data_IF_152024939341
#
_entry.id   IF_152024939341
#
_cell.length_a   1.000
_cell.length_b   1.000
_cell.length_c   1.000
_cell.angle_alpha   90.00
_cell.angle_beta   90.00
_cell.angle_gamma   90.00
#
_symmetry.space_group_name_H-M   'P 1'
#
loop_
_entity.id
_entity.type
_entity.pdbx_description
1 polymer ?
#
# COMPACT_ATOMS: atom_id res chain seq x y z
N UNK A 1 -0.26 20.37 9.51
CA UNK A 1 -0.54 19.89 8.28
C UNK A 1 -1.05 18.28 8.75
N UNK A 2 -0.31 17.37 9.75
CA UNK A 2 0.08 16.31 9.68
C UNK A 2 -1.53 15.80 10.10
N UNK A 3 -1.81 16.65 11.28
CA UNK A 3 -3.28 16.37 11.76
C UNK A 3 -4.58 16.36 10.57
N UNK A 4 -3.82 17.14 9.47
CA UNK A 4 -5.47 17.54 8.14
C UNK A 4 -5.09 16.37 7.76
N UNK A 5 -4.30 15.70 7.20
CA UNK A 5 -3.93 14.36 6.16
C UNK A 5 -4.50 12.70 7.16
N UNK A 6 -4.04 12.86 8.64
CA UNK A 6 -4.76 11.84 9.40
C UNK A 6 -6.17 11.90 9.96
N UNK A 7 -6.57 13.27 10.01
CA UNK A 7 -8.56 13.22 9.46
C UNK A 7 -9.01 12.78 8.69
N UNK A 8 -8.16 13.00 7.49
CA UNK A 8 -8.60 12.82 6.01
C UNK A 8 -8.74 11.00 6.08
N UNK A 9 -7.42 10.19 6.66
CA UNK A 9 -7.63 8.88 7.12
C UNK A 9 -8.68 8.17 7.38
N UNK A 10 -9.04 9.25 8.65
CA UNK A 10 -9.64 8.98 9.61
C UNK A 10 -11.43 8.97 9.13
N UNK A 11 -11.88 9.82 8.36
CA UNK A 11 -12.97 10.40 7.89
C UNK A 11 -13.20 9.65 6.55
N UNK A 12 -12.04 9.30 5.73
CA UNK A 12 -12.98 8.85 4.14
C UNK A 12 -11.56 7.31 4.12
N UNK A 13 -10.70 7.43 4.57
CA UNK A 13 -9.97 5.77 4.29
C UNK A 13 -11.12 5.05 4.93
N UNK A 14 -11.05 3.31 4.66
CA UNK A 14 -11.32 2.34 4.73
C UNK A 14 -10.20 1.58 5.78
N UNK A 15 -11.09 0.69 6.49
CA UNK A 15 -10.63 0.19 7.93
C UNK A 15 -10.10 -0.82 6.65
N UNK A 16 -8.24 -1.34 7.27
CA UNK A 16 -7.40 -2.03 6.42
C UNK A 16 -6.74 -3.27 7.73
N UNK A 17 -6.67 -4.31 7.11
CA UNK A 17 -5.59 -4.66 8.39
C UNK A 17 -4.42 -5.25 8.04
N UNK A 18 -3.55 -4.41 8.51
CA UNK A 18 -2.18 -4.91 8.58
C UNK A 18 -1.44 -5.86 9.06
N UNK A 19 -0.70 -6.48 8.28
CA UNK A 19 -0.23 -8.15 8.87
C UNK A 19 1.41 -7.32 9.13
N UNK A 20 2.20 -7.35 10.34
CA UNK A 20 3.17 -7.14 10.63
C UNK A 20 3.90 -7.85 11.68
N UNK A 21 4.68 -8.76 11.38
CA UNK A 21 5.72 -9.50 12.30
C UNK A 21 4.70 -10.23 12.63
N UNK A 22 3.84 -10.80 12.28
CA UNK A 22 3.04 -11.70 12.96
C UNK A 22 2.02 -11.15 14.09
N UNK A 23 1.96 -10.13 13.77
CA UNK A 23 0.55 -9.10 14.53
C UNK A 23 0.01 -8.49 13.36
N UNK A 24 -1.63 -8.76 14.02
CA UNK A 24 -2.53 -7.33 13.11
C UNK A 24 -2.91 -6.48 13.37
N UNK A 25 -3.15 -5.00 13.19
CA UNK A 25 -3.42 -4.00 13.58
C UNK A 25 -4.15 -3.64 11.98
N UNK A 26 -5.69 -2.73 12.81
CA UNK A 26 -6.20 -1.91 12.05
C UNK A 26 -5.65 -0.82 11.79
N UNK A 27 -6.07 -0.19 10.24
CA UNK A 27 -5.63 0.93 10.10
C UNK A 27 -6.83 1.65 9.14
N UNK A 28 -6.98 2.73 8.93
CA UNK A 28 -7.73 3.31 7.79
C UNK A 28 -7.17 4.03 6.68
N UNK A 29 -7.01 3.73 5.56
CA UNK A 29 -6.32 4.68 4.95
C UNK A 29 -6.98 3.92 3.30
N UNK A 30 -6.28 4.70 2.58
CA UNK A 30 -6.90 4.26 1.19
C UNK A 30 -5.59 3.23 0.22
N UNK A 31 -6.81 2.47 -0.29
CA UNK A 31 -5.94 1.47 -0.90
C UNK A 31 -7.22 1.20 -2.62
N UNK A 32 -5.88 0.74 -3.56
CA UNK A 32 -6.97 0.82 -5.10
C UNK A 32 -6.04 -0.22 -5.46
N UNK A 33 -6.89 -0.42 -6.71
CA UNK A 33 -5.73 -1.08 -7.79
C UNK A 33 -5.03 0.12 -8.83
N UNK A 34 -3.97 -0.16 -9.34
CA UNK A 34 -3.27 0.65 -10.08
C UNK A 34 -3.72 0.09 -11.39
N UNK A 35 -4.39 1.43 -12.27
CA UNK A 35 -4.63 0.62 -13.73
C UNK A 35 -4.07 0.84 -15.10
N UNK A 36 -4.31 0.96 -16.14
CA UNK A 36 -3.33 1.30 -17.12
C UNK A 36 -4.08 2.62 -17.02
N UNK A 37 -4.68 3.73 -16.76
CA UNK A 37 -4.94 4.87 -16.87
C UNK A 37 -4.47 5.53 -16.10
N UNK A 38 -4.66 5.29 -14.88
CA UNK A 38 -3.40 5.47 -14.06
C UNK A 38 -1.75 5.65 -14.08
N UNK A 39 -1.97 4.93 -15.00
CA UNK A 39 -0.22 4.75 -15.25
C UNK A 39 0.00 5.88 -16.65
N UNK A 40 -0.95 6.19 -17.27
CA UNK A 40 -0.78 7.27 -18.07
C UNK A 40 0.20 8.36 -17.88
N UNK A 41 -0.68 8.79 -16.71
CA UNK A 41 -0.21 10.20 -16.44
C UNK A 41 1.46 10.34 -15.50
N UNK A 42 1.61 8.99 -15.22
CA UNK A 42 2.96 8.81 -15.46
C UNK A 42 4.44 8.37 -15.79
N UNK A 43 3.84 7.83 -17.08
CA UNK A 43 4.44 7.15 -18.26
C UNK A 43 5.38 7.07 -18.15
N UNK A 44 6.33 8.36 -17.90
CA UNK A 44 8.18 8.21 -17.97
C UNK A 44 8.44 6.85 -16.57
N UNK A 45 8.01 7.42 -15.73
CA UNK A 45 8.08 6.22 -14.53
C UNK A 45 7.82 4.49 -14.79
N UNK A 46 6.34 4.85 -15.39
CA UNK A 46 5.81 3.34 -15.69
C UNK A 46 6.85 3.01 -16.79
N UNK A 47 7.56 3.63 -17.73
CA UNK A 47 8.52 2.76 -18.46
C UNK A 47 9.59 2.02 -17.99
N UNK A 48 9.78 3.06 -16.97
CA UNK A 48 10.91 2.49 -15.79
C UNK A 48 10.64 1.43 -15.30
N UNK A 49 9.56 1.82 -14.37
CA UNK A 49 8.84 -0.02 -13.66
C UNK A 49 8.13 -0.46 -14.74
N UNK A 50 8.77 -1.33 -16.12
CA UNK A 50 7.80 -1.69 -16.97
C UNK A 50 7.38 -3.40 -16.28
N UNK A 51 8.14 -3.27 -15.43
CA UNK A 51 6.91 -4.37 -14.63
C UNK A 51 5.96 -4.54 -14.23
N UNK A 52 5.69 -3.43 -13.63
CA UNK A 52 4.48 -3.28 -13.30
C UNK A 52 2.80 -3.15 -13.85
N UNK A 53 2.28 -4.58 -13.46
CA UNK A 53 1.19 -4.31 -14.70
C UNK A 53 0.13 -4.57 -13.69
N UNK A 54 -0.66 -5.38 -14.18
CA UNK A 54 -2.01 -5.91 -13.57
C UNK A 54 -1.48 -6.38 -12.16
N UNK A 55 -2.55 -5.82 -11.05
CA UNK A 55 -2.11 -6.89 -10.11
C UNK A 55 -1.64 -6.22 -9.15
N UNK A 56 -1.26 -5.04 -9.32
CA UNK A 56 -0.49 -3.67 -8.78
C UNK A 56 -1.50 -2.69 -7.91
N UNK A 57 -1.52 -2.90 -6.49
CA UNK A 57 -2.23 -1.84 -5.80
C UNK A 57 -1.38 -0.87 -5.27
N UNK A 58 -2.07 0.12 -4.50
CA UNK A 58 -1.16 1.74 -4.00
C UNK A 58 -2.23 1.54 -2.91
N UNK A 59 -1.34 1.52 -1.59
CA UNK A 59 -1.44 1.84 -0.06
C UNK A 59 -1.57 3.43 0.37
N UNK A 60 -2.26 3.93 1.09
CA UNK A 60 -1.61 5.18 1.66
C UNK A 60 -2.43 5.46 3.08
N UNK A 61 -1.40 5.33 3.95
CA UNK A 61 -2.35 5.85 5.11
C UNK A 61 -1.58 6.39 6.37
N UNK A 62 -1.45 6.30 7.46
CA UNK A 62 -0.93 7.56 8.11
C UNK A 62 0.37 6.49 8.56
N UNK A 63 1.76 7.62 9.16
CA UNK A 63 2.55 7.46 9.60
C UNK A 63 2.51 6.57 10.85
N UNK A 64 1.72 6.63 11.76
CA UNK A 64 1.65 5.54 12.68
C UNK A 64 1.33 4.28 12.78
N UNK A 65 0.90 4.05 11.60
CA UNK A 65 0.84 2.55 11.22
C UNK A 65 2.35 1.85 10.56
N UNK A 66 3.41 3.01 10.53
CA UNK A 66 4.66 2.12 10.32
C UNK A 66 4.73 0.71 9.85
N UNK A 67 4.24 0.86 8.45
CA UNK A 67 3.96 -0.26 7.29
C UNK A 67 5.62 -0.40 6.94
N UNK A 68 6.08 -1.38 6.74
CA UNK A 68 7.21 -1.90 6.13
C UNK A 68 6.99 -2.78 4.87
N UNK A 69 8.28 -2.98 4.28
CA UNK A 69 8.50 -3.74 2.77
C UNK A 69 8.35 -5.28 3.66
N UNK A 70 7.62 -6.08 3.01
CA UNK A 70 7.33 -7.61 3.30
C UNK A 70 6.19 -7.43 4.47
N UNK A 71 5.55 -6.28 5.23
CA UNK A 71 4.03 -6.54 5.73
C UNK A 71 3.12 -6.82 4.73
N UNK A 72 1.91 -7.38 4.95
CA UNK A 72 0.76 -7.97 4.77
C UNK A 72 -0.17 -7.04 4.70
N UNK A 73 -1.21 -7.12 4.02
CA UNK A 73 -2.50 -6.29 3.98
C UNK A 73 -3.86 -7.22 3.44
N UNK A 74 -4.87 -7.30 4.71
CA UNK A 74 -5.83 -7.49 4.04
C UNK A 74 -7.18 -7.46 3.85
N UNK A 75 -7.85 -7.46 2.92
CA UNK A 75 -9.13 -6.59 2.41
C UNK A 75 -9.87 -7.48 2.04
N UNK A 76 -11.13 -7.33 2.26
CA UNK A 76 -12.11 -8.35 1.13
C UNK A 76 -12.15 -9.55 1.20
N UNK A 77 -11.15 -10.19 2.36
CA UNK A 77 -11.21 -11.51 2.37
C UNK A 77 -9.65 -12.06 1.71
N UNK A 78 -8.90 -11.20 0.66
CA UNK A 78 -7.82 -10.98 0.30
C UNK A 78 -6.44 -10.60 0.34
N UNK A 79 -5.48 -11.20 0.68
CA UNK A 79 -3.99 -10.61 0.96
C UNK A 79 -3.29 -10.10 0.26
N UNK A 80 -2.14 -8.92 0.37
CA UNK A 80 -1.72 -8.45 -0.19
C UNK A 80 0.07 -8.37 0.30
N UNK A 81 0.94 -8.20 -0.74
CA UNK A 81 2.48 -8.03 0.28
C UNK A 81 2.98 -6.59 -0.53
N UNK A 82 3.44 -6.09 0.30
CA UNK A 82 3.92 -5.09 0.40
C UNK A 82 5.35 -5.03 -0.03
N UNK A 83 5.58 -4.80 -1.47
CA UNK A 83 6.93 -4.71 -1.95
C UNK A 83 7.87 -3.41 -1.95
N UNK A 84 6.95 -2.56 -1.79
CA UNK A 84 7.83 -1.24 -1.37
C UNK A 84 6.87 -0.51 -0.47
N UNK A 85 7.61 0.49 0.50
CA UNK A 85 7.09 1.36 1.25
C UNK A 85 7.43 2.87 1.20
N UNK A 86 7.13 3.69 1.46
CA UNK A 86 8.05 4.90 1.31
C UNK A 86 6.85 5.98 2.40
N UNK A 87 7.86 6.99 3.11
CA UNK A 87 7.15 7.84 3.84
C UNK A 87 7.47 9.84 2.96
N UNK A 88 5.77 9.75 3.03
CA UNK A 88 5.91 11.23 2.46
C UNK A 88 6.22 12.33 3.30
N UNK A 89 6.97 13.11 3.76
CA UNK A 89 7.75 14.25 4.22
C UNK A 89 7.56 15.75 3.62
N UNK A 90 7.56 16.57 4.66
CA UNK A 90 7.09 17.91 4.10
C UNK A 90 8.13 18.90 5.41
N UNK A 91 8.95 18.79 4.46
CA UNK A 91 10.11 19.87 5.30
C UNK A 91 10.45 18.61 6.65
N UNK A 92 10.43 18.36 7.66
CA UNK A 92 11.14 17.56 8.13
C UNK A 92 9.85 16.33 9.28
N UNK A 93 8.48 17.23 8.70
CA UNK A 93 7.49 16.03 9.30
C UNK A 93 6.97 15.07 8.31
N UNK A 94 6.88 13.94 8.95
CA UNK A 94 6.67 12.82 7.94
C UNK A 94 4.78 13.07 8.31
N UNK A 95 4.15 12.62 6.74
CA UNK A 95 2.47 13.11 6.58
C UNK A 95 2.39 11.80 6.39
N UNK A 96 2.67 10.77 5.81
CA UNK A 96 1.51 9.19 5.67
C UNK A 96 3.08 8.66 4.78
N UNK A 97 2.30 7.06 4.96
CA UNK A 97 3.04 6.82 3.84
C UNK A 97 2.04 6.03 2.77
N UNK A 98 3.05 5.83 1.98
CA UNK A 98 2.17 4.74 0.30
C UNK A 98 3.20 3.84 0.02
N UNK A 99 2.90 2.59 -0.48
CA UNK A 99 2.81 1.39 -0.39
C UNK A 99 2.54 1.03 -1.83
N UNK A 100 3.87 0.08 -2.67
CA UNK A 100 3.10 -0.85 -3.51
C UNK A 100 2.96 -2.14 -3.51
N UNK A 101 1.47 -2.81 -3.60
CA UNK A 101 1.51 -4.17 -3.11
C UNK A 101 0.85 -4.85 -4.27
N UNK A 102 0.91 -6.04 -4.17
CA UNK A 102 1.04 -6.90 -4.90
C UNK A 102 -0.11 -8.22 -4.45
N UNK A 103 -1.03 -8.94 -4.73
CA UNK A 103 -1.79 -9.95 -3.80
C UNK A 103 -0.89 -10.73 -4.34
N UNK A 104 -1.31 -11.26 -2.88
CA UNK A 104 -0.48 -12.68 -2.72
C UNK A 104 -1.53 -14.16 -2.98
N UNK A 105 -1.91 -14.90 -3.24
CA UNK A 105 -3.15 -15.50 -2.99
C UNK A 105 -2.34 -16.78 -3.86
N UNK A 106 -3.15 -17.12 -4.80
CA UNK A 106 -3.07 -18.40 -5.56
C UNK A 106 -1.38 -18.45 -6.00
N UNK A 107 -0.79 -17.23 -6.17
CA UNK A 107 0.60 -17.04 -7.27
C UNK A 107 1.32 -17.58 -5.50
N UNK A 108 0.99 -16.65 -4.62
CA UNK A 108 1.75 -17.65 -3.24
C UNK A 108 2.07 -18.67 -3.33
N UNK A 109 0.74 -19.33 -3.23
CA UNK A 109 0.55 -20.61 -2.99
C UNK A 109 1.60 -21.58 -3.22
N UNK A 110 1.27 -20.91 -4.89
CA UNK A 110 2.07 -22.33 -5.90
C UNK A 110 4.02 -21.59 -5.84
N UNK A 111 3.66 -20.40 -5.39
CA UNK A 111 4.84 -19.90 -5.36
C UNK A 111 5.74 -20.48 -4.06
N UNK A 112 4.95 -20.81 -2.70
CA UNK A 112 5.52 -21.34 -2.16
C UNK A 112 6.38 -22.89 -2.11
N UNK A 113 6.09 -23.67 -3.70
CA UNK A 113 6.34 -24.64 -4.18
C UNK A 113 7.42 -24.92 -4.49
N UNK A 114 7.96 -23.18 -5.54
CA UNK A 114 8.63 -23.03 -5.73
C UNK A 114 10.28 -22.58 -4.65
#
# INVERSE_FOLDING_TARGET
>A
MKNSVEALFNRQGTALTILSEGKEKTVRGFFRAVNSKSWQSMESEANLLGEISRGQYVYMGPVNARVQEGDGLLLDGKEYLFRRVETYRYREEALYQWGMCVERGVNDTWGIQS
#
